data_IF_319789972885
#
_entry.id   IF_319789972885
#
_cell.length_a   1.000
_cell.length_b   1.000
_cell.length_c   1.000
_cell.angle_alpha   90.00
_cell.angle_beta   90.00
_cell.angle_gamma   90.00
#
_symmetry.space_group_name_H-M   'P 1'
#
loop_
_entity.id
_entity.type
_entity.pdbx_description
1 polymer ?
#
# COMPACT_ATOMS: atom_id res chain seq x y z
N UNK A 1 3.06 -5.05 -0.80
CA UNK A 1 3.81 -4.04 -2.13
C UNK A 1 4.36 -2.90 -1.09
N UNK A 2 5.13 -2.88 -2.35
CA UNK A 2 6.20 -1.03 -1.75
C UNK A 2 4.66 -0.16 -1.19
N UNK A 3 4.99 1.02 -0.73
CA UNK A 3 3.70 1.94 -0.23
C UNK A 3 3.87 3.10 -2.10
N UNK A 4 4.91 3.39 -2.65
CA UNK A 4 4.95 3.62 -3.64
C UNK A 4 3.47 3.31 -4.39
N UNK A 5 3.54 1.86 -4.69
CA UNK A 5 2.76 0.87 -5.76
C UNK A 5 1.21 1.39 -4.93
N UNK A 6 1.40 1.31 -3.63
CA UNK A 6 -0.48 0.95 -3.14
C UNK A 6 -0.79 2.42 -2.99
N UNK A 7 0.06 3.34 -2.61
CA UNK A 7 -0.63 4.61 -2.82
C UNK A 7 -1.04 5.43 -4.66
N UNK A 8 -0.04 5.16 -5.26
CA UNK A 8 -0.58 4.98 -6.73
C UNK A 8 -1.96 4.25 -7.62
N UNK A 9 -2.11 3.03 -6.79
CA UNK A 9 -3.32 2.20 -6.82
C UNK A 9 -4.48 3.00 -6.13
N UNK A 10 -3.94 2.72 -5.32
CA UNK A 10 -4.95 3.48 -3.81
C UNK A 10 -5.93 4.51 -4.95
N UNK A 11 -5.09 5.51 -5.31
CA UNK A 11 -5.72 6.61 -6.19
C UNK A 11 -6.32 5.75 -7.26
N UNK A 12 -5.48 5.55 -7.90
CA UNK A 12 -6.72 4.66 -9.09
C UNK A 12 -7.92 3.81 -8.41
N UNK A 13 -8.09 3.37 -7.91
CA UNK A 13 -9.44 2.66 -7.42
C UNK A 13 -10.59 4.19 -6.90
N UNK A 14 -9.55 4.77 -5.95
CA UNK A 14 -10.10 5.99 -5.43
C UNK A 14 -10.92 6.46 -6.63
N UNK A 15 -10.37 6.81 -7.69
CA UNK A 15 -11.11 7.47 -9.08
C UNK A 15 -12.00 6.80 -9.43
N UNK A 16 -13.14 5.64 -9.25
CA UNK A 16 -13.49 5.00 -9.39
C UNK A 16 -15.10 6.25 -8.49
N UNK A 17 -14.73 6.83 -7.66
CA UNK A 17 -16.01 7.46 -7.07
C UNK A 17 -15.62 9.17 -6.48
N UNK A 18 -15.44 9.67 -7.46
CA UNK A 18 -14.85 11.02 -8.08
C UNK A 18 -15.89 12.39 -7.22
N UNK A 19 -16.97 11.76 -6.73
CA UNK A 19 -17.64 12.70 -5.90
C UNK A 19 -17.88 12.38 -4.80
N UNK A 20 -17.24 11.06 -4.06
CA UNK A 20 -18.08 10.38 -2.71
C UNK A 20 -16.53 10.02 -2.24
N UNK A 21 -15.53 11.03 -1.28
CA UNK A 21 -14.37 10.95 -0.47
C UNK A 21 -14.75 9.48 0.37
N UNK A 22 -15.64 9.07 1.21
CA UNK A 22 -15.58 8.17 1.60
C UNK A 22 -15.39 6.79 1.04
N UNK A 23 -16.43 6.55 0.09
CA UNK A 23 -16.63 5.81 -1.30
C UNK A 23 -15.27 5.43 -1.52
N UNK A 24 -14.54 6.59 -2.46
CA UNK A 24 -12.79 6.67 -2.54
C UNK A 24 -11.54 6.11 -1.69
N UNK A 25 -12.22 6.04 -0.36
CA UNK A 25 -11.23 5.90 0.76
C UNK A 25 -11.01 4.50 0.79
N UNK A 26 -12.48 3.94 0.83
CA UNK A 26 -13.27 2.59 0.83
C UNK A 26 -12.59 1.50 -0.43
N UNK A 27 -12.59 2.12 -1.39
CA UNK A 27 -11.84 1.46 -3.07
C UNK A 27 -10.64 1.20 -2.39
N UNK A 28 -9.92 2.86 -2.44
CA UNK A 28 -8.23 2.47 -2.47
C UNK A 28 -8.01 1.69 -0.91
N UNK A 29 -8.57 1.39 0.19
CA UNK A 29 -8.56 0.40 1.56
C UNK A 29 -8.63 -1.07 0.70
N UNK A 30 -9.89 -1.23 0.14
CA UNK A 30 -9.81 -2.53 -0.48
C UNK A 30 -8.44 -3.24 -1.77
N UNK A 31 -8.19 -1.86 -2.31
CA UNK A 31 -7.41 -1.93 -3.48
C UNK A 31 -6.01 -2.34 -2.93
N UNK A 32 -5.35 -2.14 -1.05
CA UNK A 32 -4.65 -2.65 -0.82
C UNK A 32 -4.31 -3.85 -0.80
N UNK A 33 -5.34 -4.57 -0.38
CA UNK A 33 -5.52 -5.62 0.10
C UNK A 33 -5.52 -6.87 -0.98
N UNK A 34 -6.58 -6.23 -2.24
CA UNK A 34 -6.76 -6.97 -3.12
C UNK A 34 -4.75 -6.54 -3.98
N UNK A 35 -3.73 -5.82 -3.96
CA UNK A 35 -2.83 -5.95 -4.59
C UNK A 35 -1.57 -6.72 -3.42
N UNK A 36 -1.70 -6.57 -2.25
CA UNK A 36 -1.35 -8.08 -1.60
C UNK A 36 -1.76 -9.11 -1.42
N UNK A 37 -2.62 -9.15 -2.07
CA UNK A 37 -3.33 -10.61 -2.90
C UNK A 37 -2.78 -11.48 -3.93
N UNK A 38 -1.66 -10.47 -4.36
CA UNK A 38 -1.15 -10.85 -5.84
C UNK A 38 0.29 -10.92 -5.19
N UNK A 39 1.15 -12.19 -5.91
CA UNK A 39 2.18 -12.89 -5.66
C UNK A 39 3.40 -10.48 -5.76
N UNK A 40 4.35 -10.74 -4.89
CA UNK A 40 4.56 -8.99 -5.02
C UNK A 40 6.47 -8.96 -4.60
N UNK A 41 6.94 -8.04 -4.81
CA UNK A 41 8.26 -7.70 -4.26
C UNK A 41 8.01 -6.98 -3.19
N UNK A 42 8.79 -6.99 -1.58
CA UNK A 42 8.73 -6.01 -1.01
C UNK A 42 9.87 -6.10 -0.10
N UNK A 43 10.60 -4.95 0.28
CA UNK A 43 11.93 -4.65 0.94
C UNK A 43 11.80 -5.45 2.93
N UNK A 44 12.49 -6.04 2.95
CA UNK A 44 13.01 -6.52 4.51
C UNK A 44 13.20 -5.26 4.91
N UNK A 45 12.25 -5.46 6.52
CA UNK A 45 12.51 -4.49 7.59
C UNK A 45 13.58 -5.26 8.40
N UNK A 46 14.65 -4.30 8.51
CA UNK A 46 15.60 -4.87 9.42
C UNK A 46 15.38 -4.92 11.08
N UNK A 47 14.51 -4.11 11.34
CA UNK A 47 13.79 -4.03 12.70
C UNK A 47 12.81 -4.77 12.50
N UNK A 48 12.28 -5.94 12.14
CA UNK A 48 11.00 -6.71 12.31
C UNK A 48 11.08 -8.10 12.76
N UNK A 49 10.94 -8.89 13.73
CA UNK A 49 10.84 -9.79 14.65
C UNK A 49 9.49 -10.57 13.76
N UNK A 50 10.17 -11.62 13.22
CA UNK A 50 8.98 -12.23 12.30
C UNK A 50 9.34 -13.95 13.15
N UNK A 51 7.82 -14.42 13.82
CA UNK A 51 7.98 -15.82 14.60
C UNK A 51 6.75 -16.63 13.59
N UNK A 52 7.66 -17.28 12.33
CA UNK A 52 6.89 -18.14 11.85
C UNK A 52 5.62 -18.97 12.53
N UNK A 53 5.79 -19.25 14.09
CA UNK A 53 5.14 -20.27 13.83
C UNK A 53 3.48 -19.58 14.96
N UNK A 54 3.87 -18.36 15.32
CA UNK A 54 2.88 -17.33 16.00
C UNK A 54 2.82 -16.39 15.30
N UNK A 55 1.91 -15.32 14.19
CA UNK A 55 1.99 -14.14 13.89
C UNK A 55 2.01 -13.05 15.26
N UNK A 56 1.03 -13.74 16.37
CA UNK A 56 0.56 -12.31 17.22
C UNK A 56 2.11 -12.12 18.16
N UNK A 57 3.12 -12.73 18.06
CA UNK A 57 4.72 -12.85 18.67
C UNK A 57 5.38 -11.78 17.71
N UNK A 58 4.93 -11.75 16.32
CA UNK A 58 5.95 -10.24 15.49
C UNK A 58 6.03 -9.06 16.04
N UNK A 59 7.03 -8.80 15.81
CA UNK A 59 7.32 -7.39 16.66
C UNK A 59 8.07 -6.63 15.79
N UNK A 60 8.37 -5.22 16.19
CA UNK A 60 9.14 -3.63 15.91
C UNK A 60 9.99 -4.17 16.49
N UNK A 61 11.47 -4.28 16.65
CA UNK A 61 12.39 -3.94 17.80
C UNK A 61 12.85 -2.36 17.61
N UNK A 62 12.49 -1.16 18.45
CA UNK A 62 12.99 -0.04 18.30
C UNK A 62 14.57 -0.05 18.12
N UNK A 63 15.67 0.45 17.46
CA UNK A 63 17.25 0.76 17.59
C UNK A 63 17.17 1.27 16.67
N UNK A 64 18.77 1.04 15.90
CA UNK A 64 19.36 1.65 14.85
C UNK A 64 18.81 1.29 13.35
N UNK A 65 18.65 -0.09 13.30
CA UNK A 65 17.90 -0.56 12.69
C UNK A 65 16.64 -0.13 11.96
N UNK A 66 15.45 0.52 13.18
CA UNK A 66 14.05 0.94 13.62
C UNK A 66 14.48 2.52 12.41
N UNK A 67 15.46 3.03 13.05
CA UNK A 67 15.38 4.16 11.99
C UNK A 67 15.94 4.24 11.01
N UNK A 68 16.61 3.34 10.00
CA UNK A 68 16.93 2.89 8.68
C UNK A 68 15.95 2.51 8.23
N UNK A 69 14.92 1.45 8.51
CA UNK A 69 13.57 1.21 8.48
C UNK A 69 12.97 2.32 8.00
N UNK A 70 12.66 3.40 9.31
CA UNK A 70 11.58 4.28 9.20
C UNK A 70 12.20 5.20 7.99
N UNK A 71 13.17 5.27 7.56
CA UNK A 71 13.87 6.43 6.96
C UNK A 71 13.24 5.70 5.46
N UNK A 72 13.74 4.71 4.85
CA UNK A 72 13.52 3.78 4.10
C UNK A 72 11.50 4.01 3.92
N UNK A 73 11.12 3.74 4.59
CA UNK A 73 9.71 3.72 4.94
C UNK A 73 9.15 4.85 4.26
N UNK A 74 9.52 6.06 4.69
CA UNK A 74 9.20 7.21 4.80
C UNK A 74 9.60 7.95 3.14
N UNK A 75 10.94 7.61 2.92
CA UNK A 75 11.21 7.82 1.08
C UNK A 75 10.09 7.19 0.33
N UNK A 76 9.98 6.05 0.63
CA UNK A 76 8.82 5.71 -0.25
C UNK A 76 7.38 5.78 0.14
N UNK A 77 6.83 6.12 1.13
CA UNK A 77 5.78 6.76 1.14
C UNK A 77 5.63 8.54 0.47
N UNK A 78 6.77 9.05 0.57
CA UNK A 78 7.05 10.40 -0.52
C UNK A 78 6.83 10.47 -1.76
N UNK A 79 7.86 9.16 -1.95
CA UNK A 79 7.60 8.74 -3.24
C UNK A 79 6.48 8.53 -4.64
N UNK A 80 5.69 7.78 -3.26
CA UNK A 80 3.90 7.21 -3.61
C UNK A 80 3.27 8.67 -3.63
N UNK A 81 3.44 9.67 -2.79
CA UNK A 81 2.63 10.43 -2.84
C UNK A 81 2.91 11.77 -3.91
N UNK A 82 4.44 11.98 -4.26
CA UNK A 82 4.64 12.94 -5.74
C UNK A 82 4.18 12.35 -6.77
N UNK A 83 4.78 10.94 -6.64
CA UNK A 83 4.09 10.09 -8.06
C UNK A 83 2.53 10.28 -8.35
N UNK A 84 2.08 9.77 -6.81
CA UNK A 84 0.40 9.68 -7.42
C UNK A 84 -0.42 11.49 -7.64
N UNK A 85 0.30 12.70 -7.01
CA UNK A 85 0.25 13.93 -7.58
C UNK A 85 0.71 13.97 -9.27
N UNK A 86 1.74 14.21 -9.30
CA UNK A 86 2.33 13.88 -10.79
C UNK A 86 1.27 13.30 -11.58
N UNK A 87 1.53 12.19 -11.57
CA UNK A 87 0.48 11.39 -12.06
C UNK A 87 -0.84 11.61 -12.34
N UNK A 88 -1.73 11.88 -11.82
CA UNK A 88 -3.13 12.14 -11.69
C UNK A 88 -3.67 13.55 -11.81
N UNK A 89 -2.56 14.71 -11.21
CA UNK A 89 -2.51 15.58 -11.28
C UNK A 89 -2.05 16.75 -12.36
N UNK A 90 -0.57 15.96 -12.80
CA UNK A 90 -0.09 17.14 -13.66
C UNK A 90 0.01 16.21 -15.06
N UNK A 91 0.10 14.84 -15.34
CA UNK A 91 0.26 14.18 -16.34
C UNK A 91 -1.34 14.18 -17.25
N UNK A 92 -2.23 14.83 -16.64
CA UNK A 92 -3.50 14.74 -17.64
C UNK A 92 -4.44 13.27 -17.45
N UNK A 93 -4.30 12.52 -16.12
CA UNK A 93 -5.74 11.76 -15.78
C UNK A 93 -6.57 13.03 -15.08
N UNK A 94 -6.73 14.20 -14.98
CA UNK A 94 -7.54 15.23 -15.47
C UNK A 94 -9.03 15.10 -14.35
N UNK A 95 -9.17 14.21 -13.26
CA UNK A 95 -10.62 14.19 -13.21
C UNK A 95 -10.88 14.32 -11.49
N UNK A 96 -9.69 14.57 -10.45
CA UNK A 96 -9.93 13.98 -9.00
C UNK A 96 -9.81 15.76 -8.53
N UNK A 97 -10.65 15.78 -7.98
CA UNK A 97 -10.91 16.88 -6.84
C UNK A 97 -9.74 16.54 -5.74
N UNK A 98 -8.87 17.45 -5.20
CA UNK A 98 -7.94 17.07 -4.13
C UNK A 98 -8.37 16.17 -2.77
N UNK A 99 -9.54 16.40 -2.53
CA UNK A 99 -10.32 15.66 -1.29
C UNK A 99 -10.20 13.77 -1.96
N UNK A 100 -10.08 13.79 -3.31
CA UNK A 100 -10.54 12.32 -3.77
C UNK A 100 -8.81 11.44 -3.70
N UNK A 101 -8.08 12.57 -4.40
CA UNK A 101 -6.44 12.20 -4.51
C UNK A 101 -6.33 11.79 -3.01
N UNK A 102 -6.37 12.54 -1.99
CA UNK A 102 -5.99 12.48 -0.52
C UNK A 102 -6.71 11.33 0.06
N UNK A 103 -7.93 11.25 -0.24
CA UNK A 103 -8.41 9.82 0.29
C UNK A 103 -7.79 8.54 -0.37
N UNK A 104 -7.53 8.53 -1.79
CA UNK A 104 -6.83 7.37 -2.46
C UNK A 104 -5.64 7.28 -1.78
N UNK A 105 -4.42 8.03 -1.69
CA UNK A 105 -3.49 8.13 -1.23
C UNK A 105 -3.71 7.34 0.41
N UNK A 106 -4.41 7.83 1.31
CA UNK A 106 -4.72 8.04 2.31
C UNK A 106 -5.61 6.19 2.84
N UNK A 107 -6.07 5.71 2.11
CA UNK A 107 -7.19 4.84 2.02
C UNK A 107 -5.86 3.34 1.46
N UNK A 108 -5.30 3.60 0.36
CA UNK A 108 -4.19 2.80 -0.09
C UNK A 108 -3.21 2.35 0.72
N UNK A 109 -2.55 3.23 1.48
CA UNK A 109 -1.44 3.34 2.60
C UNK A 109 -2.03 2.71 3.80
N UNK A 110 -3.19 3.40 4.26
CA UNK A 110 -3.53 2.80 5.78
C UNK A 110 -3.56 1.25 6.34
N UNK A 111 -4.38 0.50 5.88
CA UNK A 111 -3.35 -1.07 6.22
C UNK A 111 -2.24 -0.94 7.10
N UNK A 112 -1.04 -0.97 5.85
CA UNK A 112 0.29 -0.59 6.90
C UNK A 112 0.67 -0.07 8.23
N UNK A 113 -0.35 1.24 7.84
CA UNK A 113 0.03 2.18 8.89
C UNK A 113 -0.69 1.63 9.98
N UNK A 114 -1.84 0.70 9.94
CA UNK A 114 -2.68 0.10 10.82
C UNK A 114 -2.19 -1.21 11.57
N UNK A 115 -1.44 -1.71 10.76
CA UNK A 115 0.17 -3.10 11.22
C UNK A 115 0.62 -2.35 12.28
N UNK A 116 1.50 -0.74 12.05
CA UNK A 116 2.34 -0.45 12.55
C UNK A 116 1.56 0.02 14.03
N UNK A 117 0.47 0.74 14.19
CA UNK A 117 -0.88 0.62 14.94
C UNK A 117 -0.90 -0.34 16.19
N UNK A 118 -0.96 -1.43 15.43
CA UNK A 118 -1.00 -3.18 16.34
C UNK A 118 0.72 -3.49 17.16
N UNK A 119 1.51 -3.01 16.55
CA UNK A 119 2.66 -3.45 17.24
C UNK A 119 2.85 -2.33 18.42
N UNK A 120 2.47 -1.30 18.55
CA UNK A 120 2.36 -0.27 19.74
C UNK A 120 0.66 -0.75 20.57
N UNK A 121 -0.19 -1.01 20.09
CA UNK A 121 -0.82 -1.46 21.13
C UNK A 121 -1.74 -2.69 21.67
N UNK A 122 -1.51 -3.58 20.46
CA UNK A 122 -1.55 -4.91 21.07
C UNK A 122 -3.51 -5.53 20.96
N UNK A 123 -4.41 -4.45 20.58
CA UNK A 123 -5.44 -4.93 21.19
C UNK A 123 -6.48 -4.54 19.81
N UNK A 124 -8.05 -5.09 20.04
CA UNK A 124 -8.44 -4.60 19.43
C UNK A 124 -8.55 -2.83 19.11
N UNK A 125 -9.36 -2.76 17.20
CA UNK A 125 -9.77 -3.49 16.48
C UNK A 125 -8.58 -3.98 15.98
N UNK A 126 -6.91 -3.11 16.11
CA UNK A 126 -5.68 -3.75 15.66
C UNK A 126 -5.40 -5.18 14.92
N UNK A 127 -5.67 -5.80 16.83
CA UNK A 127 -5.60 -7.06 16.50
C UNK A 127 -5.72 -7.66 15.18
N UNK A 128 -7.76 -7.70 15.23
CA UNK A 128 -8.36 -8.36 14.07
C UNK A 128 -7.61 -7.94 12.50
N UNK A 129 -7.39 -6.86 12.30
CA UNK A 129 -6.73 -6.16 11.29
C UNK A 129 -5.41 -6.60 10.73
N UNK A 130 -4.59 -6.71 12.01
CA UNK A 130 -3.09 -6.80 11.81
C UNK A 130 -2.92 -8.67 11.43
N UNK A 131 -4.62 -9.47 11.68
CA UNK A 131 -4.12 -11.44 11.52
C UNK A 131 -5.29 -11.02 9.86
N UNK A 132 -6.03 -10.42 9.60
CA UNK A 132 -7.10 -10.16 8.45
C UNK A 132 -5.23 -9.59 7.29
N UNK A 133 -4.67 -8.81 7.31
CA UNK A 133 -3.53 -8.44 6.66
C UNK A 133 -2.60 -9.57 6.22
N UNK A 134 -1.92 -10.06 7.66
CA UNK A 134 -1.24 -10.93 7.62
C UNK A 134 -1.48 -12.37 7.15
N UNK A 135 -2.89 -12.64 6.98
CA UNK A 135 -3.95 -13.69 6.61
C UNK A 135 -3.54 -13.73 4.78
N UNK A 136 -3.54 -12.21 4.66
CA UNK A 136 -4.14 -12.70 3.36
C UNK A 136 -2.35 -12.13 2.17
N UNK A 137 -1.36 -11.80 3.11
CA UNK A 137 -0.10 -11.18 2.66
C UNK A 137 0.36 -12.79 2.71
N UNK A 138 0.45 -13.34 3.72
CA UNK A 138 0.68 -14.46 3.97
C UNK A 138 0.63 -15.77 2.63
N UNK A 139 0.07 -15.68 2.06
CA UNK A 139 -0.39 -16.71 0.56
C UNK A 139 0.59 -16.33 -0.14
N UNK A 140 1.25 -15.32 -0.68
CA UNK A 140 1.69 -14.55 -1.72
C UNK A 140 3.23 -14.36 -1.34
N UNK A 141 4.15 -14.72 -0.48
CA UNK A 141 5.52 -14.66 -0.35
C UNK A 141 6.57 -14.97 -1.50
N UNK A 142 5.68 -15.31 -2.59
CA UNK A 142 6.84 -16.19 -3.55
C UNK A 142 7.89 -15.71 -4.61
N UNK A 143 7.80 -14.08 -4.39
CA UNK A 143 8.60 -13.13 -4.84
C UNK A 143 9.89 -12.54 -4.24
N UNK A 144 9.50 -12.59 -3.36
CA UNK A 144 10.25 -11.89 -1.87
C UNK A 144 12.30 -12.16 -2.79
N UNK A 145 11.90 -13.23 -3.30
CA UNK A 145 13.71 -13.68 -3.70
C UNK A 145 14.09 -13.60 -4.95
N UNK A 146 12.90 -13.04 -5.48
CA UNK A 146 13.02 -12.74 -7.12
C UNK A 146 12.75 -11.10 -7.38
N UNK A 147 13.71 -10.34 -6.63
CA UNK A 147 13.36 -8.78 -6.60
C UNK A 147 12.92 -8.28 -8.20
N UNK A 148 14.22 -8.93 -8.80
CA UNK A 148 13.62 -8.01 -10.10
C UNK A 148 12.45 -8.76 -10.77
N UNK A 149 11.92 -9.64 -11.02
CA UNK A 149 10.54 -10.08 -11.35
C UNK A 149 9.53 -9.58 -10.47
N UNK A 150 9.39 -9.38 -9.49
CA UNK A 150 8.68 -8.71 -8.59
C UNK A 150 8.53 -7.56 -8.41
N UNK A 151 9.41 -6.49 -9.05
CA UNK A 151 9.76 -5.04 -9.54
C UNK A 151 8.74 -5.19 -10.83
N UNK A 152 9.18 -6.00 -11.90
CA UNK A 152 9.04 -5.65 -13.21
C UNK A 152 7.05 -6.36 -13.20
N UNK A 153 6.76 -6.87 -12.42
CA UNK A 153 5.26 -7.24 -12.17
C UNK A 153 4.76 -5.78 -11.51
N UNK A 154 5.27 -5.26 -10.39
CA UNK A 154 4.30 -4.22 -10.03
C UNK A 154 4.68 -2.90 -10.77
N UNK A 155 5.25 -2.65 -11.75
CA UNK A 155 5.56 -2.08 -12.86
C UNK A 155 4.66 -1.94 -14.00
N UNK A 156 4.06 -3.22 -14.30
CA UNK A 156 3.24 -4.10 -15.34
C UNK A 156 1.77 -3.62 -14.65
N UNK A 157 1.38 -4.11 -13.59
CA UNK A 157 0.22 -4.22 -12.97
C UNK A 157 -0.32 -2.34 -12.55
N UNK A 158 1.20 -1.66 -12.38
CA UNK A 158 0.57 -0.16 -11.78
C UNK A 158 0.33 0.29 -13.79
N UNK A 159 0.91 0.19 -14.61
CA UNK A 159 0.83 0.48 -15.98
C UNK A 159 -0.50 0.20 -16.34
N UNK A 160 -0.63 -1.50 -16.03
CA UNK A 160 -2.36 -1.93 -16.57
C UNK A 160 -3.13 -1.15 -16.15
N UNK A 161 -3.31 -0.63 -14.58
CA UNK A 161 -4.16 -0.03 -13.74
C UNK A 161 -4.65 1.36 -14.05
N UNK A 162 -3.26 2.49 -14.45
CA UNK A 162 -2.71 3.18 -14.85
C UNK A 162 -3.94 3.30 -16.55
N UNK A 163 -3.50 2.65 -17.39
CA UNK A 163 -4.50 2.33 -18.53
C UNK A 163 -5.33 2.16 -18.49
N UNK A 164 -5.99 1.06 -17.22
CA UNK A 164 -7.39 0.92 -17.21
C UNK A 164 -7.83 2.78 -16.84
N UNK A 165 -7.49 3.20 -16.22
CA UNK A 165 -7.97 4.29 -15.16
C UNK A 165 -8.30 5.54 -16.84
N UNK A 166 -7.30 5.93 -17.41
CA UNK A 166 -7.11 6.50 -18.55
C UNK A 166 -8.28 6.25 -19.69
N UNK A 167 -8.55 4.96 -20.13
CA UNK A 167 -9.35 4.66 -20.53
C UNK A 167 -10.75 4.72 -20.76
N UNK A 168 -11.16 4.01 -19.57
CA UNK A 168 -12.68 3.75 -19.07
C UNK A 168 -12.95 4.63 -17.64
N UNK A 169 -12.39 5.51 -17.10
CA UNK A 169 -12.94 6.42 -15.85
C UNK A 169 -12.58 7.74 -16.23
N UNK A 170 -11.56 8.12 -16.66
CA UNK A 170 -11.78 9.58 -17.29
C UNK A 170 -12.26 10.01 -18.45
N UNK A 171 -13.60 10.86 -18.17
CA UNK A 171 -14.07 11.22 -19.11
C UNK A 171 -13.74 12.54 -19.40
#
# INVERSE_FOLDING_TARGET
MILTSHAIIGVAAASAFPSHPALAFSAALASHYIMDAIPHWEYDLLSSKKDLNNPLNNDITVGKDFFSDFKKVSFDMLLGIIFSFFTFYFIGFNVFSLPILIAGIAGGVAPDILQFAYFRFRREPFKSLYLFHYWIHSRNKKLEKHFIVGIFLQILIISLILWLVKYFITF
#
